data_IF_293006358660
#
_entry.id   IF_293006358660
#
_cell.length_a   1.000
_cell.length_b   1.000
_cell.length_c   1.000
_cell.angle_alpha   90.00
_cell.angle_beta   90.00
_cell.angle_gamma   90.00
#
_symmetry.space_group_name_H-M   'P 1'
#
loop_
_entity.id
_entity.type
_entity.pdbx_description
1 polymer ?
#
# COMPACT_ATOMS: atom_id res chain seq x y z
N UNK A 1 -2.01 64.90 28.15
CA UNK A 1 -2.25 65.01 30.01
C UNK A 1 -3.71 64.03 29.61
N UNK A 2 -3.96 63.48 30.86
CA UNK A 2 -3.38 62.88 32.06
C UNK A 2 -3.14 61.36 31.95
N UNK A 3 -2.03 60.85 32.85
CA UNK A 3 -2.13 59.22 33.14
C UNK A 3 -1.98 59.37 34.48
N UNK A 4 -3.22 58.08 35.26
CA UNK A 4 -2.31 57.54 36.07
C UNK A 4 -3.29 56.44 36.78
N UNK A 5 -2.29 55.47 37.33
CA UNK A 5 -2.74 54.09 37.45
C UNK A 5 -2.63 53.65 38.73
N UNK A 6 -2.77 51.87 38.80
CA UNK A 6 -2.19 51.03 39.66
C UNK A 6 -3.34 50.91 41.38
N UNK A 7 -3.18 50.02 41.59
CA UNK A 7 -2.96 48.98 42.77
C UNK A 7 -3.04 47.65 42.50
N UNK A 8 -2.03 46.36 43.20
CA UNK A 8 -2.11 45.44 43.26
C UNK A 8 -2.12 45.27 45.04
N UNK A 9 -2.72 43.85 45.24
CA UNK A 9 -2.69 43.46 46.85
C UNK A 9 -2.58 42.26 46.78
N UNK A 10 -1.16 42.01 47.64
CA UNK A 10 -1.28 40.64 47.71
C UNK A 10 -0.83 40.71 49.06
N UNK A 11 -1.18 39.30 49.77
CA UNK A 11 -1.61 39.23 51.67
C UNK A 11 -1.07 37.78 51.78
N UNK A 12 -0.13 37.64 52.61
CA UNK A 12 0.41 36.57 53.12
C UNK A 12 0.20 36.74 55.07
N UNK A 13 0.37 35.84 55.23
CA UNK A 13 -0.38 35.24 56.85
C UNK A 13 0.60 34.13 57.19
N UNK A 14 2.01 33.59 57.70
CA UNK A 14 2.16 33.52 58.88
C UNK A 14 2.17 32.74 60.17
N UNK A 15 3.16 31.67 60.73
CA UNK A 15 2.91 30.85 61.03
C UNK A 15 3.11 31.22 62.47
N UNK A 16 3.23 30.70 63.65
CA UNK A 16 3.26 30.34 65.25
C UNK A 16 3.70 28.90 65.67
N UNK A 17 4.31 28.87 66.90
CA UNK A 17 5.17 27.97 67.39
C UNK A 17 5.08 27.52 68.62
N UNK A 18 5.79 25.85 69.16
CA UNK A 18 6.22 25.70 70.54
C UNK A 18 5.33 25.62 71.31
N UNK A 19 5.87 24.65 72.29
CA UNK A 19 6.99 24.06 73.01
C UNK A 19 7.10 22.77 73.08
N UNK A 20 8.48 22.08 73.30
CA UNK A 20 8.84 20.55 73.44
C UNK A 20 9.27 20.48 75.05
N UNK A 21 8.98 18.82 75.72
CA UNK A 21 9.83 18.29 76.57
C UNK A 21 10.17 17.21 76.27
N UNK A 22 11.23 16.64 77.21
CA UNK A 22 12.17 15.37 76.39
C UNK A 22 12.59 14.92 78.04
N UNK A 23 12.63 13.35 78.33
CA UNK A 23 12.91 12.49 78.88
C UNK A 23 13.46 10.85 78.39
N UNK A 24 14.39 10.10 79.09
CA UNK A 24 14.91 9.41 78.34
C UNK A 24 15.60 7.93 79.14
N UNK A 25 15.65 7.11 77.69
CA UNK A 25 16.54 5.92 78.22
C UNK A 25 15.71 4.30 78.58
N UNK A 26 16.27 3.46 78.65
CA UNK A 26 17.48 2.32 78.04
C UNK A 26 17.51 1.03 77.39
N UNK A 27 18.24 0.40 76.65
CA UNK A 27 17.93 -0.93 75.76
C UNK A 27 18.38 -2.24 75.94
N UNK A 28 17.89 -3.29 75.54
CA UNK A 28 18.82 -4.47 74.82
C UNK A 28 18.51 -5.01 73.27
N UNK A 29 18.66 -5.95 73.14
CA UNK A 29 18.73 -6.61 71.87
C UNK A 29 18.16 -8.42 72.18
N UNK A 30 18.20 -9.42 71.34
CA UNK A 30 18.82 -9.77 69.72
C UNK A 30 17.99 -10.55 68.52
N UNK A 31 18.36 -10.58 67.58
CA UNK A 31 18.16 -11.07 66.30
C UNK A 31 18.11 -12.96 66.18
N UNK A 32 17.64 -13.65 65.14
CA UNK A 32 18.02 -14.63 64.45
C UNK A 32 17.95 -14.31 62.63
N UNK A 33 19.12 -15.26 62.17
CA UNK A 33 19.19 -15.16 60.62
C UNK A 33 19.03 -16.96 59.94
N UNK A 34 19.18 -17.09 59.23
CA UNK A 34 19.38 -16.64 57.55
C UNK A 34 18.83 -17.73 56.42
N UNK A 35 18.84 -16.70 55.30
CA UNK A 35 19.05 -17.60 54.22
C UNK A 35 18.43 -19.10 53.54
N UNK A 36 17.70 -19.16 52.45
CA UNK A 36 18.09 -19.12 51.05
C UNK A 36 17.26 -18.96 49.86
N UNK A 37 17.80 -18.47 48.44
CA UNK A 37 17.16 -18.14 47.40
C UNK A 37 17.14 -18.80 46.47
N UNK A 38 16.02 -19.53 45.83
CA UNK A 38 15.58 -19.98 44.81
C UNK A 38 15.52 -19.16 43.36
N UNK A 39 15.77 -19.77 41.79
CA UNK A 39 15.49 -19.23 41.35
C UNK A 39 14.52 -19.01 40.32
N UNK A 40 14.02 -18.83 39.07
CA UNK A 40 13.20 -17.93 38.49
C UNK A 40 12.19 -19.15 38.26
N UNK A 41 10.63 -19.17 38.54
CA UNK A 41 9.82 -19.80 38.72
C UNK A 41 9.07 -19.61 36.75
N UNK A 42 8.74 -20.53 36.17
CA UNK A 42 8.61 -20.52 34.47
C UNK A 42 6.81 -20.50 34.04
N UNK A 43 6.58 -19.80 32.79
CA UNK A 43 5.57 -20.29 31.88
C UNK A 43 3.99 -19.27 32.23
N UNK A 44 3.14 -19.73 31.71
CA UNK A 44 3.12 -20.13 30.51
C UNK A 44 3.12 -19.50 29.29
N UNK A 45 3.79 -19.91 28.37
CA UNK A 45 3.55 -20.18 26.85
C UNK A 45 2.78 -18.74 26.17
N UNK A 46 3.67 -18.56 24.85
CA UNK A 46 3.13 -17.99 24.04
C UNK A 46 2.33 -18.51 22.85
N UNK A 47 1.01 -18.25 22.68
CA UNK A 47 0.59 -18.17 21.57
C UNK A 47 -0.36 -17.39 21.08
N UNK A 48 -0.58 -16.88 19.52
CA UNK A 48 0.70 -16.84 18.64
C UNK A 48 0.40 -15.90 17.88
N UNK A 49 1.85 -15.55 17.82
CA UNK A 49 2.21 -14.33 16.47
C UNK A 49 1.75 -15.30 15.17
N UNK A 50 1.65 -16.31 15.09
CA UNK A 50 1.18 -16.82 13.90
C UNK A 50 -0.57 -16.39 13.38
N UNK A 51 -1.44 -16.20 13.68
CA UNK A 51 -2.03 -14.99 13.51
C UNK A 51 -1.74 -14.95 12.01
N UNK A 52 -0.69 -13.12 12.40
CA UNK A 52 0.04 -12.65 11.52
C UNK A 52 0.72 -13.58 10.45
N UNK A 53 1.58 -14.25 10.69
CA UNK A 53 2.03 -16.02 10.35
C UNK A 53 0.92 -16.62 9.11
N UNK A 54 0.41 -16.59 9.48
CA UNK A 54 -1.03 -17.32 8.44
C UNK A 54 -1.48 -16.30 8.09
N UNK A 55 -1.76 -15.09 8.00
CA UNK A 55 -2.60 -14.10 7.08
C UNK A 55 -1.48 -14.01 6.21
N UNK A 56 -0.02 -13.99 6.09
CA UNK A 56 1.06 -14.00 5.57
C UNK A 56 0.80 -15.20 4.01
N UNK A 57 0.87 -16.34 5.23
CA UNK A 57 0.98 -17.88 4.21
C UNK A 57 -0.45 -18.11 3.97
N UNK A 58 -1.42 -17.57 3.48
CA UNK A 58 -2.86 -17.52 3.20
C UNK A 58 -2.56 -16.14 1.97
N UNK A 59 -2.20 -15.00 2.21
CA UNK A 59 -2.00 -14.28 1.05
C UNK A 59 -0.81 -14.82 0.27
N UNK A 60 0.02 -15.66 0.34
CA UNK A 60 0.85 -16.90 -0.09
C UNK A 60 0.18 -17.76 -0.72
N UNK A 61 -1.10 -18.47 -0.61
CA UNK A 61 -1.44 -19.28 -0.67
C UNK A 61 -2.58 -19.12 -1.91
N UNK A 62 -3.25 -17.74 -2.11
CA UNK A 62 -4.04 -17.08 -3.50
C UNK A 62 -3.12 -16.84 -4.56
N UNK A 63 -2.31 -16.94 -4.67
CA UNK A 63 -1.09 -16.81 -5.86
C UNK A 63 -0.43 -18.58 -6.14
N UNK A 64 -0.88 -19.69 -5.96
CA UNK A 64 0.51 -20.49 -6.03
C UNK A 64 0.43 -21.13 -7.84
N UNK A 65 0.87 -20.81 -8.75
CA UNK A 65 1.56 -20.57 -9.57
C UNK A 65 0.66 -22.21 -10.35
N UNK A 66 0.06 -22.40 -11.39
CA UNK A 66 0.01 -23.97 -11.57
C UNK A 66 1.29 -24.52 -11.84
N UNK A 67 0.49 -25.52 -11.60
CA UNK A 67 2.21 -26.85 -11.13
C UNK A 67 2.99 -27.25 -12.58
N UNK A 68 4.24 -27.78 -12.12
CA UNK A 68 5.15 -27.79 -13.06
C UNK A 68 4.74 -28.59 -14.15
N UNK A 69 4.24 -28.53 -14.98
CA UNK A 69 3.80 -29.38 -16.26
C UNK A 69 3.53 -28.51 -17.72
N UNK A 70 2.20 -28.18 -17.32
CA UNK A 70 1.26 -28.15 -18.31
C UNK A 70 0.88 -26.48 -18.35
N UNK A 71 1.70 -25.72 -18.88
CA UNK A 71 0.97 -24.21 -19.32
C UNK A 71 -0.24 -24.75 -20.75
N UNK A 72 -1.15 -24.58 -20.53
CA UNK A 72 -2.45 -25.02 -21.75
C UNK A 72 -1.90 -23.80 -22.87
N UNK A 73 -1.99 -24.32 -24.50
CA UNK A 73 -2.15 -23.79 -25.49
C UNK A 73 -3.67 -22.87 -25.41
N UNK A 74 -2.87 -21.50 -25.85
CA UNK A 74 -3.94 -20.32 -25.47
C UNK A 74 -5.67 -20.64 -25.94
N UNK A 75 -5.40 -21.59 -27.56
CA UNK A 75 -6.83 -21.65 -27.96
C UNK A 75 -7.37 -22.60 -27.55
N UNK A 76 -7.23 -23.21 -26.21
CA UNK A 76 -7.84 -24.39 -25.64
C UNK A 76 -8.58 -23.41 -23.68
N UNK A 77 -7.68 -22.77 -23.94
CA UNK A 77 -7.75 -21.95 -22.33
C UNK A 77 -8.80 -20.73 -23.03
N UNK A 78 -9.32 -20.18 -24.02
CA UNK A 78 -10.00 -19.56 -24.61
C UNK A 78 -11.45 -19.72 -24.67
N UNK A 79 -11.84 -20.80 -24.81
CA UNK A 79 -12.88 -21.40 -25.01
C UNK A 79 -13.95 -21.83 -23.49
N UNK A 80 -14.97 -21.43 -24.21
CA UNK A 80 -16.30 -20.67 -23.41
C UNK A 80 -15.69 -19.81 -22.53
N UNK A 81 -14.80 -18.73 -22.62
CA UNK A 81 -14.24 -17.41 -22.11
C UNK A 81 -14.69 -16.26 -22.94
N UNK A 82 -15.14 -14.98 -22.35
CA UNK A 82 -15.62 -13.98 -23.14
C UNK A 82 -14.48 -12.97 -22.93
N UNK A 83 -13.79 -12.83 -24.58
CA UNK A 83 -13.24 -12.12 -24.78
C UNK A 83 -12.88 -10.43 -25.12
N UNK A 84 -12.38 -9.74 -25.08
CA UNK A 84 -12.36 -8.67 -25.44
C UNK A 84 -11.23 -8.07 -25.90
N UNK A 85 -11.08 -7.17 -27.30
CA UNK A 85 -9.76 -6.62 -27.36
C UNK A 85 -9.61 -5.08 -27.91
N UNK A 86 -8.26 -4.79 -27.55
CA UNK A 86 -8.04 -3.38 -27.26
C UNK A 86 -6.13 -3.36 -27.01
N UNK A 87 -5.84 -2.38 -25.95
CA UNK A 87 -4.73 -2.36 -25.86
C UNK A 87 -4.17 -3.80 -25.65
N UNK A 88 -5.02 -4.41 -24.49
CA UNK A 88 -4.47 -5.53 -23.79
C UNK A 88 -5.64 -5.99 -24.27
N UNK A 89 -5.78 -7.61 -24.58
CA UNK A 89 -6.91 -8.75 -24.81
C UNK A 89 -7.68 -8.85 -23.37
N UNK A 90 -8.63 -8.41 -22.67
CA UNK A 90 -9.28 -9.34 -21.40
C UNK A 90 -9.48 -10.25 -21.93
N UNK A 91 -9.39 -10.97 -21.28
CA UNK A 91 -10.27 -12.55 -20.91
C UNK A 91 -11.15 -12.72 -19.84
N UNK A 92 -12.03 -12.92 -19.48
CA UNK A 92 -13.02 -13.08 -18.47
C UNK A 92 -13.44 -15.06 -19.21
N UNK A 93 -13.55 -15.40 -17.35
CA UNK A 93 -13.39 -17.00 -17.10
C UNK A 93 -13.91 -16.91 -16.15
N UNK A 94 -14.57 -17.65 -15.73
CA UNK A 94 -15.05 -18.55 -13.84
C UNK A 94 -14.87 -17.36 -12.96
N UNK A 95 -15.34 -16.42 -13.51
CA UNK A 95 -15.30 -14.96 -12.70
C UNK A 95 -13.87 -14.82 -12.75
N UNK A 96 -13.11 -15.11 -12.73
CA UNK A 96 -11.89 -14.68 -13.13
C UNK A 96 -11.57 -13.87 -14.36
N UNK A 97 -10.67 -12.29 -14.13
CA UNK A 97 -10.59 -11.82 -15.22
C UNK A 97 -8.09 -11.95 -15.50
N UNK A 98 -8.08 -12.57 -16.66
CA UNK A 98 -6.72 -12.32 -17.39
C UNK A 98 -6.61 -11.24 -18.30
N UNK A 99 -5.27 -11.13 -18.66
CA UNK A 99 -4.68 -10.21 -20.07
C UNK A 99 -3.62 -11.17 -20.33
N UNK A 100 -4.55 -10.93 -21.76
CA UNK A 100 -2.85 -11.05 -23.09
C UNK A 100 -2.19 -10.42 -23.36
N UNK A 101 -0.70 -10.77 -22.89
CA UNK A 101 0.52 -9.69 -23.16
C UNK A 101 0.96 -10.21 -24.22
N UNK A 102 1.24 -9.79 -25.89
CA UNK A 102 1.56 -10.11 -26.72
C UNK A 102 3.40 -9.60 -26.72
N UNK A 103 4.24 -9.85 -27.19
CA UNK A 103 5.65 -10.39 -27.62
C UNK A 103 6.63 -8.80 -27.42
N UNK A 104 5.71 -8.32 -28.14
CA UNK A 104 6.30 -6.40 -27.87
C UNK A 104 5.18 -5.62 -26.97
N UNK A 105 4.47 -6.46 -26.25
CA UNK A 105 4.27 -5.79 -25.26
C UNK A 105 4.70 -5.88 -23.73
N UNK A 106 5.46 -6.48 -23.83
CA UNK A 106 6.59 -7.09 -22.51
C UNK A 106 7.62 -6.28 -22.73
N UNK A 107 8.30 -5.72 -21.45
CA UNK A 107 9.37 -4.58 -21.66
C UNK A 107 9.48 -3.18 -21.95
N UNK A 108 7.94 -3.08 -22.21
CA UNK A 108 7.18 -1.48 -22.65
C UNK A 108 6.52 -1.04 -21.40
N UNK A 109 6.57 0.35 -21.34
CA UNK A 109 6.28 1.22 -20.18
C UNK A 109 4.56 1.82 -20.69
N UNK A 110 3.98 1.37 -19.63
CA UNK A 110 2.11 1.94 -19.87
C UNK A 110 2.05 2.85 -18.27
N UNK A 111 1.23 3.38 -18.60
CA UNK A 111 0.52 4.34 -17.52
C UNK A 111 -0.48 3.41 -17.21
N UNK A 112 -0.71 3.26 -15.29
CA UNK A 112 -1.46 3.04 -14.53
C UNK A 112 -2.20 3.85 -13.89
N UNK A 113 -3.56 4.17 -13.75
CA UNK A 113 -4.28 4.57 -12.55
C UNK A 113 -5.00 3.83 -12.03
N UNK A 114 -5.14 4.19 -10.46
CA UNK A 114 -6.58 3.45 -9.51
C UNK A 114 -6.96 4.65 -9.47
N UNK A 115 -8.44 4.31 -9.24
CA UNK A 115 -9.90 5.46 -8.67
C UNK A 115 -10.84 4.86 -8.06
N UNK A 116 -11.37 4.96 -6.83
CA UNK A 116 -12.12 4.50 -6.54
C UNK A 116 -13.42 4.86 -7.19
N UNK A 117 -14.79 3.67 -6.80
CA UNK A 117 -15.86 3.93 -7.84
C UNK A 117 -16.85 4.19 -6.67
N UNK A 118 -16.74 4.28 -5.20
CA UNK A 118 -17.76 4.28 -4.38
C UNK A 118 -16.61 5.22 -3.16
N UNK A 119 -17.12 5.98 -2.23
CA UNK A 119 -16.62 6.37 -1.01
C UNK A 119 -17.53 6.08 0.46
N UNK A 120 -16.61 6.27 1.41
CA UNK A 120 -17.03 5.86 2.48
C UNK A 120 -18.42 6.98 3.22
N UNK A 121 -18.76 7.90 2.47
CA UNK A 121 -19.53 8.55 2.59
C UNK A 121 -19.10 9.82 4.25
N UNK A 122 -17.56 9.81 3.90
CA UNK A 122 -16.67 11.02 5.17
C UNK A 122 -15.42 10.60 4.82
N UNK A 123 -14.56 11.05 5.70
CA UNK A 123 -13.04 10.78 6.14
C UNK A 123 -12.44 11.09 4.46
N UNK A 124 -12.99 12.29 3.94
CA UNK A 124 -12.39 12.54 2.42
C UNK A 124 -12.35 11.13 1.04
N UNK A 125 -12.31 10.15 1.53
CA UNK A 125 -12.45 8.95 0.14
C UNK A 125 -13.54 8.74 -0.41
N UNK A 126 -13.53 9.74 -1.28
CA UNK A 126 -14.60 10.30 -2.44
C UNK A 126 -14.27 9.12 -3.58
N UNK A 127 -15.62 9.25 -4.37
CA UNK A 127 -15.65 8.24 -5.71
C UNK A 127 -15.18 9.15 -6.53
N UNK A 128 -14.33 8.67 -7.66
CA UNK A 128 -13.42 9.15 -8.50
C UNK A 128 -12.18 10.22 -7.61
N UNK A 129 -11.62 9.88 -6.94
CA UNK A 129 -10.30 10.40 -6.12
C UNK A 129 -9.61 9.64 -7.23
N UNK A 130 -8.29 10.61 -7.42
CA UNK A 130 -7.15 10.03 -7.81
C UNK A 130 -5.79 10.62 -6.53
N UNK A 131 -6.32 11.12 -5.53
CA UNK A 131 -4.94 11.44 -4.59
C UNK A 131 -4.62 10.37 -3.72
N UNK A 132 -5.10 9.43 -3.42
CA UNK A 132 -4.46 8.06 -2.98
C UNK A 132 -4.09 7.62 -3.45
N UNK A 133 -3.89 7.78 -5.08
CA UNK A 133 -2.55 7.35 -5.35
C UNK A 133 -2.33 7.83 -7.07
N UNK A 134 -1.14 8.51 -7.31
CA UNK A 134 -0.70 8.94 -8.33
C UNK A 134 -0.63 8.03 -9.80
N UNK A 135 -0.68 8.90 -10.89
CA UNK A 135 -1.02 8.00 -12.53
C UNK A 135 0.84 7.34 -12.40
N UNK A 136 1.24 6.52 -12.25
CA UNK A 136 2.17 5.37 -12.29
C UNK A 136 2.71 4.77 -13.03
N UNK A 137 4.08 5.11 -13.99
CA UNK A 137 4.28 4.46 -15.16
C UNK A 137 4.26 2.95 -14.51
N UNK A 138 3.98 1.87 -15.66
CA UNK A 138 4.25 0.07 -15.31
C UNK A 138 4.90 -0.34 -16.44
N UNK A 139 5.89 -1.50 -15.99
CA UNK A 139 6.35 -2.53 -16.76
C UNK A 139 6.08 -3.89 -16.75
N UNK A 140 5.30 -4.34 -17.49
CA UNK A 140 5.56 -6.47 -17.38
C UNK A 140 7.09 -6.76 -17.77
N UNK A 141 7.45 -7.55 -16.74
CA UNK A 141 8.75 -8.11 -16.93
C UNK A 141 8.24 -9.58 -16.79
N UNK A 142 9.13 -10.23 -17.75
CA UNK A 142 8.57 -11.64 -18.03
C UNK A 142 10.04 -12.11 -16.71
N UNK A 143 9.50 -13.22 -15.86
CA UNK A 143 10.07 -13.65 -14.52
C UNK A 143 9.81 -15.22 -14.66
N UNK A 144 10.07 -15.70 -15.65
CA UNK A 144 10.70 -17.50 -15.81
C UNK A 144 8.85 -17.57 -15.84
N UNK A 145 8.07 -18.44 -15.24
CA UNK A 145 6.53 -19.16 -15.27
C UNK A 145 5.70 -18.09 -15.43
N UNK A 146 6.04 -16.83 -14.37
CA UNK A 146 5.56 -15.59 -14.11
C UNK A 146 5.88 -14.04 -15.00
N UNK A 147 5.03 -13.55 -14.48
CA UNK A 147 5.20 -11.72 -15.64
C UNK A 147 5.65 -10.86 -13.88
N UNK A 148 5.81 -10.26 -14.06
CA UNK A 148 6.24 -9.11 -12.67
C UNK A 148 5.73 -7.79 -13.25
N UNK A 149 4.49 -7.29 -12.28
CA UNK A 149 4.25 -5.93 -12.84
C UNK A 149 5.22 -4.71 -12.12
N UNK A 150 6.16 -4.45 -12.66
CA UNK A 150 6.77 -3.45 -12.25
C UNK A 150 6.14 -1.95 -12.25
N UNK A 151 6.35 -1.03 -11.05
CA UNK A 151 6.74 0.17 -11.13
C UNK A 151 7.91 0.82 -11.68
N UNK A 152 8.45 1.33 -12.53
CA UNK A 152 9.98 1.50 -13.26
C UNK A 152 9.95 3.09 -12.11
N UNK A 153 11.67 3.15 -11.53
CA UNK A 153 11.70 4.69 -10.90
C UNK A 153 12.17 5.55 -11.70
N UNK A 154 11.16 6.38 -11.57
CA UNK A 154 11.36 7.45 -12.82
C UNK A 154 11.74 8.93 -12.30
N UNK A 155 11.61 8.60 -11.19
CA UNK A 155 12.13 10.22 -10.71
C UNK A 155 13.37 10.77 -10.51
N UNK A 156 14.20 9.73 -11.07
CA UNK A 156 15.93 10.61 -10.77
C UNK A 156 16.36 9.87 -12.36
N UNK A 157 16.94 10.92 -12.79
CA UNK A 157 17.37 10.69 -13.95
C UNK A 157 19.21 10.92 -14.62
N UNK A 158 19.22 10.45 -15.54
CA UNK A 158 20.22 10.62 -16.34
C UNK A 158 20.54 10.57 -17.91
N UNK A 159 21.31 11.48 -18.74
CA UNK A 159 20.98 10.68 -20.41
C UNK A 159 21.85 9.46 -20.69
N UNK A 160 20.48 8.45 -21.62
CA UNK A 160 20.32 7.25 -21.52
C UNK A 160 21.90 7.14 -22.24
N UNK A 161 22.47 5.79 -21.86
CA UNK A 161 24.20 5.07 -22.30
C UNK A 161 24.80 6.01 -21.73
N UNK A 162 24.54 6.87 -20.79
CA UNK A 162 25.93 6.78 -20.13
C UNK A 162 26.14 6.07 -18.80
N UNK A 163 27.33 6.42 -18.28
CA UNK A 163 28.13 5.70 -16.55
C UNK A 163 26.88 6.06 -16.17
N UNK A 164 27.20 7.56 -16.17
CA UNK A 164 26.12 8.52 -15.08
C UNK A 164 24.45 7.76 -14.96
N UNK A 165 23.74 7.30 -15.93
CA UNK A 165 22.54 6.58 -16.19
C UNK A 165 22.76 5.30 -15.60
N UNK A 166 23.69 4.06 -15.63
CA UNK A 166 23.76 3.30 -15.05
C UNK A 166 24.36 2.94 -13.48
N UNK A 167 25.00 4.62 -13.37
CA UNK A 167 24.95 4.66 -11.71
C UNK A 167 23.71 4.78 -11.13
N UNK A 168 22.66 5.72 -11.59
CA UNK A 168 21.66 6.42 -11.10
C UNK A 168 20.42 5.21 -11.02
N UNK A 169 20.50 3.92 -11.89
CA UNK A 169 19.88 2.82 -12.20
C UNK A 169 20.15 1.63 -11.50
N UNK A 170 21.59 1.52 -10.53
CA UNK A 170 22.02 0.66 -9.78
C UNK A 170 21.64 1.35 -8.18
N UNK A 171 21.87 2.36 -8.10
CA UNK A 171 21.42 3.14 -7.24
C UNK A 171 20.21 3.46 -7.03
N UNK A 172 18.88 3.10 -7.49
CA UNK A 172 17.35 3.14 -7.63
C UNK A 172 16.96 2.08 -7.68
N UNK A 173 15.77 1.82 -6.43
CA UNK A 173 15.22 0.61 -6.99
C UNK A 173 13.48 1.12 -7.38
N UNK A 174 13.67 -0.03 -8.34
CA UNK A 174 12.13 -0.25 -9.01
C UNK A 174 11.21 -1.06 -7.71
N UNK A 175 10.07 -0.54 -7.53
CA UNK A 175 9.09 -0.84 -7.11
C UNK A 175 7.89 -2.44 -7.67
N UNK A 176 8.32 -3.32 -7.20
CA UNK A 176 6.89 -4.52 -7.61
C UNK A 176 5.42 -4.22 -6.80
N UNK A 177 4.80 -4.32 -7.91
CA UNK A 177 3.12 -4.02 -7.86
C UNK A 177 2.55 -5.49 -7.04
N UNK A 178 3.41 -6.50 -7.66
CA UNK A 178 2.91 -8.27 -8.13
C UNK A 178 3.13 -8.61 -9.01
N UNK A 179 3.03 -10.24 -8.33
CA UNK A 179 3.59 -11.08 -9.52
C UNK A 179 2.36 -11.81 -10.07
N UNK A 180 2.18 -12.05 -11.30
CA UNK A 180 0.66 -12.82 -11.81
C UNK A 180 1.27 -14.43 -12.35
N UNK A 181 1.10 -15.63 -12.10
CA UNK A 181 1.62 -16.61 -13.12
C UNK A 181 0.99 -16.57 -14.35
N UNK A 182 1.68 -17.28 -15.39
CA UNK A 182 1.47 -16.87 -16.69
C UNK A 182 0.52 -18.68 -16.45
N UNK A 183 -0.52 -18.52 -17.42
CA UNK A 183 -1.75 -19.35 -17.55
C UNK A 183 -2.03 -20.12 -18.64
N UNK A 184 -1.90 -19.52 -19.56
CA UNK A 184 -1.77 -20.17 -21.04
C UNK A 184 -0.76 -19.16 -21.65
N UNK A 185 -0.25 -20.10 -23.19
CA UNK A 185 0.69 -19.37 -24.35
C UNK A 185 -0.25 -20.07 -25.50
N UNK A 186 0.77 -19.06 -26.31
CA UNK A 186 0.51 -18.80 -27.89
C UNK A 186 1.80 -19.46 -28.43
N UNK A 187 2.24 -20.23 -29.20
CA UNK A 187 3.54 -20.65 -29.30
C UNK A 187 3.98 -19.99 -30.83
N UNK A 188 2.98 -19.49 -31.31
CA UNK A 188 3.48 -19.12 -32.13
C UNK A 188 3.81 -17.46 -32.80
N UNK A 189 2.93 -16.66 -31.59
CA UNK A 189 3.23 -15.88 -31.87
C UNK A 189 4.11 -14.89 -30.41
N UNK A 190 4.31 -15.71 -29.44
CA UNK A 190 5.13 -15.37 -28.00
C UNK A 190 3.91 -15.16 -26.92
N UNK A 191 3.17 -15.23 -27.42
CA UNK A 191 2.05 -13.97 -26.79
C UNK A 191 1.72 -15.46 -25.26
N UNK A 192 1.27 -14.62 -23.79
CA UNK A 192 1.23 -14.81 -23.18
C UNK A 192 -0.29 -14.44 -22.00
N UNK A 193 -0.42 -15.80 -21.78
CA UNK A 193 -2.01 -15.39 -20.81
C UNK A 193 -1.34 -15.14 -19.32
N UNK A 194 -1.88 -14.04 -18.59
CA UNK A 194 -1.45 -13.74 -16.86
C UNK A 194 -2.96 -13.55 -16.41
N UNK A 195 -2.78 -13.69 -15.34
CA UNK A 195 -3.75 -13.53 -14.21
C UNK A 195 -3.72 -12.67 -13.44
N UNK A 196 -5.22 -11.54 -13.41
CA UNK A 196 -4.64 -10.50 -12.52
C UNK A 196 -5.23 -10.34 -11.42
N UNK A 197 -5.24 -11.56 -10.66
CA UNK A 197 -5.62 -11.73 -9.29
C UNK A 197 -4.94 -10.48 -8.31
N UNK A 198 -3.42 -10.38 -8.63
CA UNK A 198 -2.65 -9.41 -8.09
C UNK A 198 -3.45 -8.03 -7.76
N UNK A 199 -4.19 -7.78 -8.62
CA UNK A 199 -4.91 -6.07 -8.34
C UNK A 199 -6.14 -6.57 -7.20
N UNK A 200 -6.87 -7.72 -6.76
CA UNK A 200 -7.52 -8.21 -5.87
C UNK A 200 -7.03 -7.76 -4.38
N UNK A 201 -6.10 -7.14 -4.46
CA UNK A 201 -4.89 -7.29 -3.54
C UNK A 201 -4.57 -6.18 -3.03
N UNK A 202 -3.91 -4.94 -1.87
CA UNK A 202 -3.76 -3.91 -1.51
C UNK A 202 -2.47 -3.42 -2.51
N UNK A 203 -2.73 -2.83 -3.73
CA UNK A 203 -1.65 -2.72 -4.68
C UNK A 203 -1.73 -1.06 -4.86
N UNK A 204 -2.45 -0.40 -3.77
CA UNK A 204 -2.69 1.11 -3.74
C UNK A 204 -2.82 1.25 -2.50
N UNK A 205 -2.25 0.61 -1.16
CA UNK A 205 -2.12 0.87 0.13
C UNK A 205 -3.07 1.56 0.81
N UNK A 206 -4.13 1.18 -0.04
CA UNK A 206 -5.76 1.95 0.57
C UNK A 206 -6.19 0.98 2.46
N UNK A 207 -5.16 -0.07 3.15
CA UNK A 207 -5.45 0.11 4.44
C UNK A 207 -4.63 0.54 5.24
N UNK A 208 -3.76 1.58 4.69
CA UNK A 208 -2.92 2.45 5.30
C UNK A 208 -3.97 3.86 4.93
N UNK A 209 -4.36 3.96 4.33
CA UNK A 209 -5.04 5.42 4.03
C UNK A 209 -6.33 5.19 5.40
N UNK A 210 -7.06 3.87 4.69
CA UNK A 210 -8.29 3.68 5.99
C UNK A 210 -8.03 3.59 7.44
N UNK A 211 -6.32 3.14 7.56
CA UNK A 211 -5.93 2.62 9.43
C UNK A 211 -5.26 4.49 9.51
N UNK A 212 -5.24 5.17 8.93
CA UNK A 212 -4.56 6.54 9.38
C UNK A 212 -5.90 7.61 9.30
N UNK A 213 -7.29 7.21 8.80
CA UNK A 213 -8.25 7.97 8.95
C UNK A 213 -9.42 7.51 9.74
N UNK A 214 -9.44 6.45 9.73
CA UNK A 214 -9.62 5.67 11.09
C UNK A 214 -9.80 5.58 11.90
N UNK A 215 -8.03 6.13 12.14
CA UNK A 215 -7.48 6.11 13.64
C UNK A 215 -7.93 6.21 14.94
N UNK A 216 -7.59 5.13 16.08
CA UNK A 216 -8.05 5.28 17.54
C UNK A 216 -7.29 4.86 18.02
N UNK A 217 -6.46 5.78 19.03
CA UNK A 217 -5.59 5.84 19.94
C UNK A 217 -5.83 5.05 20.77
N UNK A 218 -6.93 4.96 21.24
CA UNK A 218 -7.41 3.65 22.65
C UNK A 218 -7.98 2.15 21.89
N UNK A 219 -7.72 2.56 20.79
CA UNK A 219 -8.09 1.02 20.16
C UNK A 219 -6.87 0.16 19.31
N UNK A 220 -5.49 0.35 19.68
CA UNK A 220 -4.78 -0.01 18.87
C UNK A 220 -4.74 -1.56 17.81
N UNK A 221 -5.78 -2.34 18.07
CA UNK A 221 -6.53 -3.24 17.31
C UNK A 221 -7.45 -3.29 16.45
N UNK A 222 -7.68 -1.90 16.28
CA UNK A 222 -8.96 -1.93 14.98
C UNK A 222 -8.38 -1.77 13.81
N UNK A 223 -6.72 -2.13 13.47
CA UNK A 223 -6.36 -1.49 12.40
C UNK A 223 -7.42 -2.73 11.08
N UNK A 224 -7.33 -2.18 9.98
CA UNK A 224 -8.08 -2.86 8.74
C UNK A 224 -7.12 -3.44 8.03
N UNK A 225 -7.32 -4.60 7.29
CA UNK A 225 -6.24 -5.40 6.41
C UNK A 225 -7.05 -6.16 5.14
N UNK A 226 -6.44 -6.06 4.14
CA UNK A 226 -6.98 -6.46 2.75
C UNK A 226 -7.53 -7.81 3.18
N UNK A 227 -8.65 -8.45 2.73
CA UNK A 227 -8.99 -9.77 2.56
C UNK A 227 -9.26 -10.47 1.84
N UNK A 228 -8.20 -11.05 1.15
CA UNK A 228 -8.46 -11.51 -0.05
C UNK A 228 -9.32 -12.66 -0.25
N UNK A 229 -10.50 -13.32 0.03
CA UNK A 229 -11.19 -14.12 0.09
C UNK A 229 -12.48 -13.44 0.01
N UNK A 230 -12.84 -12.34 0.53
CA UNK A 230 -14.18 -11.47 0.29
C UNK A 230 -13.91 -10.07 -0.70
N UNK A 231 -12.75 -10.47 -1.59
CA UNK A 231 -12.43 -9.49 -2.74
C UNK A 231 -12.78 -10.32 -3.99
N UNK A 232 -13.21 -9.81 -4.86
CA UNK A 232 -13.36 -10.21 -6.24
C UNK A 232 -13.58 -9.43 -7.78
N UNK A 233 -13.42 -9.86 -8.97
CA UNK A 233 -13.90 -8.91 -9.53
C UNK A 233 -14.80 -8.04 -10.31
N UNK A 234 -15.00 -6.60 -10.67
CA UNK A 234 -16.36 -6.47 -10.98
C UNK A 234 -16.30 -6.19 -12.15
N UNK A 235 -16.69 -5.01 -13.07
CA UNK A 235 -17.02 -4.84 -14.75
C UNK A 235 -15.13 -5.01 -15.12
N UNK A 236 -14.97 -5.06 -16.21
CA UNK A 236 -13.76 -4.98 -17.21
C UNK A 236 -14.26 -4.44 -19.12
N UNK A 237 -13.49 -3.48 -19.17
CA UNK A 237 -13.83 -3.03 -20.68
C UNK A 237 -12.52 -3.00 -21.68
N UNK A 238 -12.11 -3.44 -22.72
CA UNK A 238 -11.01 -3.13 -23.08
C UNK A 238 -11.64 -2.36 -24.38
N UNK A 239 -10.30 -1.19 -24.46
CA UNK A 239 -10.52 0.19 -25.41
C UNK A 239 -9.06 0.01 -26.17
N UNK A 240 -9.20 0.44 -27.69
CA UNK A 240 -8.31 0.70 -28.40
C UNK A 240 -6.84 0.90 -27.37
N UNK A 241 -6.79 1.70 -26.41
CA UNK A 241 -5.67 2.21 -26.03
C UNK A 241 -5.42 2.39 -24.86
N UNK A 242 -6.43 1.39 -23.76
CA UNK A 242 -6.56 1.47 -22.51
C UNK A 242 -6.99 0.36 -22.49
N UNK A 243 -7.12 -0.76 -21.30
CA UNK A 243 -8.22 -1.11 -20.69
C UNK A 243 -8.36 -0.98 -19.17
N UNK A 244 -9.80 -1.07 -18.68
CA UNK A 244 -10.45 -0.76 -17.21
C UNK A 244 -11.01 -2.13 -16.65
N UNK A 245 -10.04 -2.83 -15.60
CA UNK A 245 -10.58 -3.86 -15.08
C UNK A 245 -10.89 -3.50 -13.50
N UNK A 246 -11.96 -3.58 -13.07
CA UNK A 246 -12.57 -3.65 -11.95
C UNK A 246 -12.85 -4.21 -10.99
N UNK A 247 -12.45 -4.35 -9.40
CA UNK A 247 -12.33 -5.01 -8.53
C UNK A 247 -13.22 -4.33 -7.45
N UNK A 248 -13.64 -5.33 -6.51
CA UNK A 248 -14.24 -5.09 -4.96
C UNK A 248 -13.37 -5.63 -4.12
N UNK A 249 -12.52 -4.75 -3.30
CA UNK A 249 -11.82 -5.18 -2.62
C UNK A 249 -12.48 -4.89 -1.28
N UNK A 250 -12.46 -6.10 -0.32
CA UNK A 250 -12.98 -5.89 0.99
C UNK A 250 -11.64 -6.10 1.96
N UNK A 251 -11.65 -4.90 3.03
CA UNK A 251 -10.74 -4.68 4.19
C UNK A 251 -11.37 -4.83 5.06
N UNK A 252 -11.00 -5.94 6.22
CA UNK A 252 -11.50 -6.51 7.65
C UNK A 252 -10.92 -5.91 8.64
N UNK A 253 -11.28 -5.75 9.94
CA UNK A 253 -11.06 -5.43 10.93
C UNK A 253 -11.42 -6.38 12.24
N UNK A 254 -10.91 -6.58 12.43
CA UNK A 254 -11.52 -7.76 14.14
C UNK A 254 -12.28 -6.89 15.28
N UNK A 255 -11.29 -6.04 15.39
CA UNK A 255 -12.14 -4.64 16.32
C UNK A 255 -12.02 -3.44 16.19
N UNK A 256 -12.52 -2.83 14.53
CA UNK A 256 -12.75 -2.11 14.19
C UNK A 256 -13.20 -0.88 15.39
N UNK A 257 -13.01 0.09 14.96
CA UNK A 257 -13.46 1.34 15.96
C UNK A 257 -14.60 2.07 14.95
N UNK A 258 -15.06 2.64 16.10
CA UNK A 258 -16.89 3.22 14.96
C UNK A 258 -16.85 3.61 13.85
N UNK A 259 -17.45 3.93 12.80
CA UNK A 259 -17.43 4.43 11.86
C UNK A 259 -18.49 4.72 11.11
N UNK A 260 -19.35 5.99 11.65
CA UNK A 260 -20.59 6.27 11.27
C UNK A 260 -21.49 6.23 10.37
N UNK A 261 -20.61 6.30 9.17
CA UNK A 261 -21.08 6.38 7.33
C UNK A 261 -21.15 4.64 6.77
N UNK A 262 -20.62 3.88 7.55
CA UNK A 262 -20.34 2.73 6.85
C UNK A 262 -21.39 1.66 7.34
N UNK A 263 -21.95 0.40 6.50
CA UNK A 263 -22.78 -0.70 7.47
C UNK A 263 -22.71 -1.22 8.28
N UNK A 264 -21.12 -1.70 8.22
CA UNK A 264 -20.70 -2.56 9.13
C UNK A 264 -18.92 -2.44 9.07
N UNK A 265 -18.77 -1.72 9.92
CA UNK A 265 -16.98 -1.27 10.05
C UNK A 265 -16.13 -2.43 10.25
N UNK A 266 -16.62 -3.84 10.29
CA UNK A 266 -15.79 -4.95 10.47
C UNK A 266 -15.80 -5.48 8.99
N UNK A 267 -15.98 -5.08 7.68
CA UNK A 267 -15.97 -5.06 6.73
C UNK A 267 -16.41 -4.53 5.55
N UNK A 268 -15.35 -3.27 5.31
CA UNK A 268 -15.26 -2.33 4.55
C UNK A 268 -15.70 -2.77 3.30
N UNK A 269 -15.92 -2.42 1.89
CA UNK A 269 -15.97 -2.60 0.49
C UNK A 269 -15.62 -1.72 -0.44
N UNK A 270 -14.45 -1.71 -0.98
CA UNK A 270 -14.17 -0.41 -2.00
C UNK A 270 -14.08 -0.82 -2.76
N UNK A 271 -14.79 -0.27 -4.11
CA UNK A 271 -14.88 -0.52 -5.69
C UNK A 271 -13.82 0.12 -6.60
N UNK A 272 -12.71 -0.40 -6.24
CA UNK A 272 -11.33 0.41 -7.08
C UNK A 272 -11.65 -0.19 -8.81
N UNK A 273 -11.21 0.96 -10.15
CA UNK A 273 -10.80 0.98 -11.00
C UNK A 273 -9.64 0.62 -11.54
N UNK A 274 -8.79 0.31 -11.80
CA UNK A 274 -7.83 -0.01 -12.35
C UNK A 274 -7.59 0.14 -13.78
N UNK A 275 -6.96 1.42 -14.62
CA UNK A 275 -6.87 1.60 -16.02
C UNK A 275 -5.63 1.48 -16.55
N UNK A 276 -5.41 1.00 -17.18
CA UNK A 276 -4.08 0.30 -17.57
C UNK A 276 -4.20 1.32 -19.18
N UNK A 277 -3.34 2.30 -19.42
CA UNK A 277 -3.11 2.96 -20.68
C UNK A 277 -1.76 2.83 -21.56
N UNK A 278 -1.85 2.98 -22.94
CA UNK A 278 -0.48 3.57 -23.63
C UNK A 278 -0.31 4.92 -23.26
N UNK A 279 1.01 5.19 -23.33
CA UNK A 279 1.85 6.47 -22.88
C UNK A 279 1.76 6.83 -23.96
N UNK A 280 1.35 8.56 -24.18
CA UNK A 280 1.69 9.37 -25.29
C UNK A 280 3.19 9.22 -26.14
N UNK A 281 2.91 9.80 -27.44
CA UNK A 281 4.07 8.85 -28.38
C UNK A 281 5.15 10.18 -27.77
N UNK A 282 5.96 9.56 -26.91
CA UNK A 282 7.40 10.32 -26.25
C UNK A 282 8.11 10.71 -27.00
N UNK A 283 8.28 10.58 -28.50
CA UNK A 283 8.97 11.63 -29.59
C UNK A 283 8.34 13.02 -30.20
N UNK A 284 6.78 13.40 -29.98
CA UNK A 284 5.82 14.74 -29.73
C UNK A 284 5.35 14.80 -28.32
N UNK A 285 5.26 14.24 -27.06
CA UNK A 285 5.49 14.56 -25.62
C UNK A 285 6.63 15.34 -25.80
N UNK A 286 5.63 16.60 -24.93
CA UNK A 286 6.93 17.64 -24.31
C UNK A 286 6.24 18.13 -22.75
N UNK A 287 7.59 17.42 -22.30
CA UNK A 287 6.87 18.08 -20.63
C UNK A 287 6.76 19.46 -20.22
N UNK A 288 6.07 20.13 -19.74
CA UNK A 288 5.91 21.30 -18.85
C UNK A 288 6.43 21.18 -17.39
N UNK A 289 7.39 22.34 -17.55
CA UNK A 289 7.91 22.72 -16.35
C UNK A 289 6.70 23.80 -15.98
N UNK A 290 7.21 23.44 -14.10
CA UNK A 290 6.40 23.49 -12.82
C UNK A 290 6.63 25.16 -13.32
N UNK A 291 5.42 26.03 -12.93
CA UNK A 291 5.14 27.22 -13.01
C UNK A 291 4.00 27.67 -11.80
N UNK A 292 4.32 28.29 -11.01
CA UNK A 292 4.13 28.87 -9.80
C UNK A 292 3.00 29.27 -10.08
N UNK A 293 2.97 30.21 -10.99
CA UNK A 293 1.02 30.90 -11.55
C UNK A 293 0.32 30.02 -11.97
N UNK A 294 0.27 28.87 -12.05
CA UNK A 294 -0.55 27.49 -13.09
C UNK A 294 -1.23 26.85 -11.42
N UNK A 295 -0.61 27.02 -10.49
CA UNK A 295 -1.64 26.60 -9.44
C UNK A 295 -2.05 25.00 -9.39
N UNK A 296 -1.04 24.17 -10.08
CA UNK A 296 -1.21 22.72 -10.92
C UNK A 296 -0.12 21.86 -10.12
N UNK A 297 -0.74 20.58 -9.78
CA UNK A 297 0.48 19.26 -9.61
C UNK A 297 1.69 19.29 -10.65
N UNK A 298 2.74 19.41 -9.70
CA UNK A 298 4.28 19.44 -10.41
C UNK A 298 4.81 18.06 -9.77
N UNK A 299 5.65 17.62 -10.31
CA UNK A 299 6.49 16.30 -10.14
C UNK A 299 7.57 16.56 -9.96
N UNK A 300 8.53 16.28 -8.97
CA UNK A 300 9.77 17.42 -8.89
C UNK A 300 11.13 16.00 -9.13
N UNK A 301 10.99 16.11 -10.70
CA UNK A 301 12.50 15.30 -11.11
C UNK A 301 13.55 15.48 -10.63
N UNK A 302 14.80 14.64 -10.54
CA UNK A 302 16.57 14.92 -10.07
C UNK A 302 17.57 14.12 -11.45
N UNK A 303 17.42 15.62 -12.33
CA UNK A 303 18.41 15.04 -13.25
C UNK A 303 19.80 15.21 -12.32
N UNK A 304 21.07 14.16 -12.76
CA UNK A 304 22.41 14.27 -12.43
C UNK A 304 23.16 14.47 -13.34
N UNK A 305 22.86 15.04 -14.31
CA UNK A 305 23.38 15.17 -16.07
C UNK A 305 23.45 16.73 -15.69
N UNK A 306 22.35 17.06 -15.71
CA UNK A 306 22.00 18.38 -15.78
C UNK A 306 23.34 19.43 -14.84
N UNK A 307 24.03 20.84 -15.73
CA UNK A 307 24.82 21.34 -15.03
C UNK A 307 24.69 22.33 -14.01
N UNK A 308 23.63 22.75 -14.08
CA UNK A 308 22.81 23.45 -12.98
C UNK A 308 23.10 22.78 -11.19
N UNK A 309 23.49 21.68 -11.45
CA UNK A 309 24.08 21.12 -10.23
C UNK A 309 25.03 20.75 -9.75
N UNK A 310 26.25 21.34 -10.52
CA UNK A 310 27.81 21.13 -10.48
C UNK A 310 28.72 21.88 -9.60
N UNK A 311 27.99 22.92 -9.30
CA UNK A 311 28.42 24.27 -8.87
C UNK A 311 27.68 24.59 -7.40
#
# INVERSE_FOLDING_TARGET
MTVRPFAVLFSCFLALASPAVAQTGPVPSPSPAPSPSPAPSRSPSAAPAGAAAAAAAAAAAAAKPPAPGDIPAYDTFVKDAVVQNGLFQLIRKDGKVYMRLAADQMDKDYLQTAVPKNGLGGYFILAGDAFEQEARVIRFVRTGKSVAMIWPHTRFLADPNTPLADAVRQSTADSLLGIAGIVAENKADKAIVIELSPLLGDVIDFANTLNDVTKDPTNPLGGYHQDPQRSYFGGSKAFPKNVVVEVNQTFASLKPSVVDTVVDPRSIQMHMAYNFAELPDMTKYMPRLEDDRVGYFGDAHIAFDHPERMN
#
